data_IF_463849344912
#
_entry.id   IF_463849344912
#
_cell.length_a   1.000
_cell.length_b   1.000
_cell.length_c   1.000
_cell.angle_alpha   90.00
_cell.angle_beta   90.00
_cell.angle_gamma   90.00
#
_symmetry.space_group_name_H-M   'P 1'
#
loop_
_entity.id
_entity.type
_entity.pdbx_description
1 polymer ?
#
# COMPACT_ATOMS: atom_id res chain seq x y z
N UNK A 1 -7.84 -22.45 -14.11
CA UNK A 1 -7.51 -22.31 -12.86
C UNK A 1 -6.44 -20.82 -12.54
N UNK A 2 -6.35 -20.55 -11.23
CA UNK A 2 -5.91 -19.44 -10.79
C UNK A 2 -4.82 -19.88 -9.76
N UNK A 3 -3.59 -19.21 -10.19
CA UNK A 3 -1.90 -19.64 -9.92
C UNK A 3 -1.50 -18.20 -9.82
N UNK A 4 -0.78 -18.27 -8.46
CA UNK A 4 -0.53 -17.02 -8.02
C UNK A 4 1.57 -17.53 -8.62
N UNK A 5 1.95 -16.59 -9.16
CA UNK A 5 3.49 -16.34 -9.58
C UNK A 5 3.71 -15.07 -8.98
N UNK A 6 5.09 -14.64 -9.29
CA UNK A 6 5.97 -13.58 -9.08
C UNK A 6 5.44 -12.77 -10.83
N UNK A 7 5.53 -11.62 -10.25
CA UNK A 7 5.38 -10.76 -11.91
C UNK A 7 6.47 -10.37 -12.91
N UNK A 8 6.49 -10.30 -14.32
CA UNK A 8 7.31 -10.30 -14.82
C UNK A 8 7.13 -8.88 -15.98
N UNK A 9 8.27 -8.49 -16.90
CA UNK A 9 8.03 -7.52 -17.77
C UNK A 9 6.93 -7.83 -18.27
N UNK A 10 6.91 -9.12 -18.85
CA UNK A 10 5.67 -9.36 -19.88
C UNK A 10 4.52 -9.29 -19.08
N UNK A 11 3.73 -8.80 -18.21
CA UNK A 11 2.50 -8.66 -17.35
C UNK A 11 2.48 -7.23 -17.13
N UNK A 12 3.45 -6.21 -17.78
CA UNK A 12 2.93 -4.78 -17.86
C UNK A 12 1.84 -4.43 -18.10
N UNK A 13 1.48 -5.06 -19.17
CA UNK A 13 -0.22 -4.44 -19.89
C UNK A 13 -1.11 -4.52 -18.96
N UNK A 14 -1.26 -6.08 -18.00
CA UNK A 14 -2.42 -6.18 -17.15
C UNK A 14 -2.05 -5.76 -15.80
N UNK A 15 -0.97 -5.55 -15.51
CA UNK A 15 -0.74 -4.69 -14.22
C UNK A 15 -1.17 -3.12 -14.34
N UNK A 16 -0.83 -3.03 -15.66
CA UNK A 16 -1.72 -0.76 -15.78
C UNK A 16 -2.78 -1.18 -15.82
N UNK A 17 -3.98 -2.57 -16.46
CA UNK A 17 -5.01 -2.68 -16.81
C UNK A 17 -5.58 -2.90 -15.10
N UNK A 18 -5.02 -2.92 -14.43
CA UNK A 18 -5.49 -3.35 -12.83
C UNK A 18 -5.32 -2.03 -12.44
N UNK A 19 -4.23 -1.07 -12.36
CA UNK A 19 -4.34 0.15 -11.93
C UNK A 19 -4.95 1.30 -12.34
N UNK A 20 -5.90 0.97 -13.78
CA UNK A 20 -7.04 1.87 -14.37
C UNK A 20 -8.30 1.26 -13.63
N UNK A 21 -8.46 -0.15 -13.21
CA UNK A 21 -9.61 -0.61 -12.93
C UNK A 21 -9.65 -0.43 -10.97
N UNK A 22 -8.63 -0.35 -10.46
CA UNK A 22 -8.94 0.18 -9.29
C UNK A 22 -8.85 1.38 -8.71
N UNK A 23 -9.15 2.78 -9.52
CA UNK A 23 -9.16 3.38 -9.11
C UNK A 23 -8.83 4.52 -8.42
N UNK A 24 -9.26 6.07 -7.91
CA UNK A 24 -8.66 6.56 -7.48
C UNK A 24 -8.20 6.24 -5.93
N UNK A 25 -7.16 6.94 -4.72
CA UNK A 25 -6.67 6.28 -3.60
C UNK A 25 -6.02 5.28 -3.32
N UNK A 26 -5.97 4.41 -4.59
CA UNK A 26 -4.79 2.95 -4.78
C UNK A 26 -3.46 3.57 -5.10
N UNK A 27 -2.88 4.38 -4.14
CA UNK A 27 -1.74 4.84 -4.21
C UNK A 27 -0.83 3.73 -4.40
N UNK A 28 -0.54 2.34 -4.01
CA UNK A 28 0.36 1.77 -4.26
C UNK A 28 0.15 0.84 -5.88
N UNK A 29 -0.83 1.00 -6.59
CA UNK A 29 -0.91 0.58 -7.79
C UNK A 29 -1.33 1.83 -9.03
N UNK A 30 -0.55 3.27 -8.78
CA UNK A 30 -0.71 4.66 -9.77
C UNK A 30 -1.10 3.83 -11.19
N UNK A 31 -1.70 4.70 -12.15
CA UNK A 31 -1.59 4.69 -13.33
C UNK A 31 -0.36 5.46 -13.98
N UNK A 32 0.70 5.04 -14.09
CA UNK A 32 1.94 5.95 -14.31
C UNK A 32 2.78 4.55 -15.12
N UNK A 33 3.26 4.41 -15.93
CA UNK A 33 4.11 3.82 -17.13
C UNK A 33 5.28 3.86 -16.37
N UNK A 34 6.07 4.57 -16.07
CA UNK A 34 7.59 4.59 -15.40
C UNK A 34 7.35 3.79 -13.49
N UNK A 35 6.65 4.26 -12.80
CA UNK A 35 6.41 3.41 -11.71
C UNK A 35 5.96 2.45 -12.18
N UNK A 36 5.00 1.83 -12.86
CA UNK A 36 4.90 0.34 -12.79
C UNK A 36 6.13 -0.88 -13.37
N UNK A 37 6.87 -0.20 -14.18
CA UNK A 37 7.67 -0.72 -14.90
C UNK A 37 8.97 -1.08 -14.01
N UNK A 38 9.34 0.10 -12.91
CA UNK A 38 10.02 0.14 -12.09
C UNK A 38 9.62 -0.81 -10.56
N UNK A 39 8.44 -0.68 -10.56
CA UNK A 39 8.28 -1.89 -9.71
C UNK A 39 8.18 -3.15 -9.91
N UNK A 40 8.02 -3.58 -11.19
CA UNK A 40 8.23 -4.95 -11.79
C UNK A 40 9.73 -5.17 -11.67
N UNK A 41 10.01 -4.41 -12.20
CA UNK A 41 11.81 -4.46 -11.94
C UNK A 41 12.34 -4.82 -10.52
N UNK A 42 11.99 -3.52 -9.86
CA UNK A 42 11.91 -4.16 -8.59
C UNK A 42 11.72 -5.57 -7.97
N UNK A 43 10.63 -6.11 -8.57
CA UNK A 43 9.84 -7.23 -7.89
C UNK A 43 10.68 -8.30 -8.22
N UNK A 44 11.39 -8.71 -9.26
CA UNK A 44 12.03 -9.59 -10.28
C UNK A 44 13.86 -8.96 -9.40
N UNK A 45 14.13 -8.19 -9.50
CA UNK A 45 15.36 -7.83 -8.53
C UNK A 45 14.86 -8.65 -7.16
N UNK A 46 14.01 -8.24 -6.66
CA UNK A 46 13.52 -8.90 -4.47
C UNK A 46 13.60 -10.36 -4.85
N UNK A 47 13.30 -11.09 -5.99
CA UNK A 47 12.65 -12.70 -5.89
C UNK A 47 14.37 -12.97 -6.35
N UNK A 48 15.13 -12.67 -6.85
CA UNK A 48 16.05 -12.88 -7.91
C UNK A 48 17.60 -13.12 -6.42
N UNK A 49 17.05 -11.89 -5.28
CA UNK A 49 17.72 -11.81 -4.31
C UNK A 49 18.21 -13.11 -3.57
N UNK A 50 19.28 -14.00 -3.43
CA UNK A 50 19.43 -15.35 -2.17
C UNK A 50 19.96 -14.75 -1.21
N UNK A 51 21.02 -13.91 -0.94
CA UNK A 51 21.04 -13.78 0.65
C UNK A 51 20.58 -12.52 1.64
N UNK A 52 19.31 -12.92 1.47
CA UNK A 52 18.33 -11.86 2.29
C UNK A 52 18.85 -12.88 3.94
N UNK A 53 18.95 -11.59 4.79
CA UNK A 53 19.13 -11.90 6.08
C UNK A 53 18.06 -11.18 6.73
N UNK A 54 17.87 -10.29 6.23
CA UNK A 54 17.18 -8.91 7.32
C UNK A 54 16.15 -8.18 5.93
N UNK A 55 15.20 -8.24 6.72
CA UNK A 55 13.75 -7.14 5.54
C UNK A 55 14.91 -5.92 5.43
N UNK A 56 15.00 -5.37 3.91
CA UNK A 56 15.41 -4.13 3.70
C UNK A 56 14.87 -3.80 2.51
N UNK A 57 15.57 -3.21 1.41
CA UNK A 57 14.21 -2.44 0.43
C UNK A 57 13.58 -3.62 -0.47
N UNK A 58 13.57 -5.08 -0.41
CA UNK A 58 13.03 -5.75 -1.20
C UNK A 58 11.62 -5.57 -1.34
N UNK A 59 11.07 -5.48 -2.48
CA UNK A 59 9.64 -5.55 -3.18
C UNK A 59 8.76 -6.94 -3.67
N UNK A 60 7.69 -7.15 -3.38
CA UNK A 60 7.53 -8.61 -3.77
C UNK A 60 5.89 -8.66 -4.47
N UNK A 61 5.92 -8.22 -5.90
CA UNK A 61 4.75 -8.04 -6.69
C UNK A 61 4.75 -9.85 -7.17
N UNK A 62 3.71 -10.09 -7.19
CA UNK A 62 2.92 -11.04 -7.72
C UNK A 62 1.50 -10.81 -8.44
N UNK A 63 1.31 -11.63 -9.22
CA UNK A 63 -0.18 -11.70 -10.42
C UNK A 63 -0.86 -13.38 -10.27
N UNK A 64 -1.88 -13.15 -10.24
CA UNK A 64 -2.91 -14.35 -10.08
C UNK A 64 -2.98 -14.57 -11.76
N UNK A 65 -2.71 -15.42 -11.96
CA UNK A 65 -2.92 -15.88 -13.47
C UNK A 65 -3.64 -17.25 -13.81
N UNK A 66 -4.63 -17.06 -14.53
CA UNK A 66 -5.71 -17.89 -15.15
C UNK A 66 -5.29 -18.49 -16.36
N UNK A 67 -4.85 -20.10 -15.89
CA UNK A 67 -3.92 -21.05 -16.82
C UNK A 67 -4.98 -21.44 -17.68
N UNK A 68 -6.36 -21.26 -17.44
CA UNK A 68 -7.10 -21.41 -18.60
C UNK A 68 -7.13 -20.72 -19.54
N UNK A 69 -7.69 -19.52 -19.28
CA UNK A 69 -7.79 -18.30 -20.20
C UNK A 69 -7.10 -17.38 -20.51
N UNK A 70 -5.43 -17.55 -19.91
CA UNK A 70 -4.49 -16.84 -20.11
C UNK A 70 -3.90 -15.66 -19.47
N UNK A 71 -4.83 -15.06 -19.03
CA UNK A 71 -5.31 -13.78 -18.15
C UNK A 71 -4.91 -13.59 -16.68
N UNK A 72 -4.21 -12.84 -16.87
CA UNK A 72 -4.16 -12.17 -15.62
C UNK A 72 -5.29 -11.46 -14.23
N UNK A 73 -5.60 -12.25 -13.79
CA UNK A 73 -6.69 -11.82 -12.79
C UNK A 73 -6.45 -11.26 -11.84
N UNK A 74 -5.06 -10.57 -11.37
CA UNK A 74 -5.29 -9.24 -10.88
C UNK A 74 -3.34 -9.54 -10.27
N UNK A 75 -3.39 -8.62 -8.92
CA UNK A 75 -1.76 -8.29 -8.72
C UNK A 75 -2.32 -8.14 -7.04
N UNK A 76 -0.71 -8.54 -6.26
CA UNK A 76 -1.01 -8.80 -4.88
C UNK A 76 0.52 -8.37 -4.18
N UNK A 77 1.09 -7.71 -3.64
CA UNK A 77 1.78 -6.93 -3.52
C UNK A 77 2.46 -7.11 -1.82
N UNK A 78 3.60 -7.73 -1.61
CA UNK A 78 4.42 -7.28 0.05
C UNK A 78 5.72 -6.42 -0.36
N UNK A 79 5.93 -4.79 1.08
CA UNK A 79 7.04 -4.71 1.02
C UNK A 79 7.96 -5.54 2.16
N UNK A 80 9.08 -5.71 1.86
CA UNK A 80 9.88 -6.36 2.97
C UNK A 80 10.50 -5.13 4.01
N UNK A 81 10.66 -4.35 3.86
CA UNK A 81 10.55 -3.13 4.72
C UNK A 81 9.91 -1.36 4.47
N UNK A 82 9.49 -0.92 4.88
CA UNK A 82 8.97 0.03 4.31
C UNK A 82 9.78 1.45 4.99
N UNK A 83 9.46 2.78 4.47
CA UNK A 83 10.96 3.55 5.32
C UNK A 83 12.21 3.52 4.80
N UNK A 84 12.79 2.38 3.80
CA UNK A 84 13.90 2.46 3.74
C UNK A 84 14.26 3.71 2.59
N UNK A 85 14.43 3.64 1.37
CA UNK A 85 14.47 4.86 0.52
C UNK A 85 13.46 6.19 0.88
N UNK A 86 12.43 5.71 0.81
CA UNK A 86 11.13 6.62 0.96
C UNK A 86 10.46 6.77 2.41
N UNK A 87 10.11 8.33 3.17
CA UNK A 87 9.94 7.58 4.57
C UNK A 87 8.63 7.31 4.31
N UNK A 88 8.12 6.30 5.43
CA UNK A 88 6.28 6.03 5.32
C UNK A 88 5.83 7.05 6.73
N UNK A 89 4.98 7.60 6.56
CA UNK A 89 4.32 8.94 7.02
C UNK A 89 2.88 7.94 7.88
N UNK A 90 2.85 8.19 8.63
CA UNK A 90 1.45 7.97 9.22
C UNK A 90 1.06 8.95 10.49
N UNK A 91 -0.81 9.20 11.26
CA UNK A 91 -0.66 9.97 11.80
C UNK A 91 -1.77 8.88 12.86
N UNK A 92 -0.89 8.84 13.88
CA UNK A 92 -1.09 8.02 15.82
C UNK A 92 -2.35 8.73 16.14
N UNK A 93 -2.96 8.37 16.52
CA UNK A 93 -4.36 8.55 17.19
C UNK A 93 -4.33 8.04 18.68
N UNK A 94 -4.11 9.52 19.68
CA UNK A 94 -3.80 8.82 21.11
C UNK A 94 -4.92 9.83 21.63
N UNK A 95 -5.15 9.14 22.75
CA UNK A 95 -6.33 9.88 23.86
C UNK A 95 -5.79 10.96 24.86
N UNK A 96 -5.73 11.93 25.04
CA UNK A 96 -5.37 13.18 26.31
C UNK A 96 -6.46 13.11 27.00
N UNK A 97 -6.19 13.37 28.00
CA UNK A 97 -7.50 13.35 29.48
C UNK A 97 -7.02 14.69 29.92
N UNK A 98 -7.94 15.77 29.90
CA UNK A 98 -7.18 17.19 30.04
C UNK A 98 -8.39 17.38 31.59
N UNK A 99 -8.08 16.99 32.99
CA UNK A 99 -8.76 17.16 34.61
C UNK A 99 -8.12 18.90 34.60
N UNK A 100 -8.93 19.15 35.09
CA UNK A 100 -8.48 20.78 36.03
C UNK A 100 -9.82 20.34 37.06
N UNK A 101 -9.68 19.76 38.80
CA UNK A 101 -10.12 20.03 39.75
C UNK A 101 -11.14 21.37 39.81
N UNK A 102 -10.07 22.28 39.83
CA UNK A 102 -10.88 23.32 40.33
C UNK A 102 -11.77 24.07 39.06
N UNK A 103 -12.06 23.75 38.32
CA UNK A 103 -12.91 24.13 37.19
C UNK A 103 -14.20 23.35 37.13
N UNK A 104 -14.34 21.72 38.11
CA UNK A 104 -14.47 20.26 37.67
C UNK A 104 -14.78 20.43 36.21
N UNK A 105 -13.57 20.35 35.10
CA UNK A 105 -13.69 19.88 33.93
C UNK A 105 -12.82 18.68 33.49
N UNK A 106 -13.56 17.71 32.98
CA UNK A 106 -12.76 16.09 32.52
C UNK A 106 -12.73 16.65 30.86
N UNK A 107 -12.19 16.32 30.46
CA UNK A 107 -12.27 16.73 28.70
C UNK A 107 -11.49 14.99 28.22
N UNK A 108 -12.03 14.52 26.89
CA UNK A 108 -10.89 13.35 26.92
C UNK A 108 -10.98 13.96 25.67
N UNK A 109 -10.22 14.50 24.72
CA UNK A 109 -10.32 14.62 23.56
C UNK A 109 -8.67 13.88 22.68
N UNK A 110 -9.10 13.06 21.27
CA UNK A 110 -8.24 12.59 20.18
C UNK A 110 -7.58 13.45 19.85
N UNK A 111 -6.25 13.05 19.60
CA UNK A 111 -4.81 13.83 18.83
C UNK A 111 -4.30 12.99 18.02
N UNK A 112 -3.83 13.55 17.08
CA UNK A 112 -3.81 12.75 15.91
C UNK A 112 -2.48 13.20 15.42
N UNK A 113 -1.13 12.47 16.07
CA UNK A 113 0.17 13.02 16.04
C UNK A 113 0.92 12.36 14.70
N UNK A 114 1.42 13.09 13.94
CA UNK A 114 2.29 12.97 12.60
C UNK A 114 3.50 12.55 12.70
N UNK A 115 4.14 11.25 12.28
CA UNK A 115 5.39 10.54 12.85
C UNK A 115 5.72 9.52 11.22
N UNK A 116 6.16 8.68 11.58
CA UNK A 116 6.77 7.56 10.78
C UNK A 116 7.50 6.43 11.62
N UNK A 117 6.34 6.02 12.55
CA UNK A 117 6.60 4.90 13.99
C UNK A 117 6.72 3.13 13.32
N UNK A 118 6.11 3.42 11.95
CA UNK A 118 5.93 1.83 11.05
C UNK A 118 7.44 1.81 9.96
N UNK A 119 8.39 2.51 10.26
CA UNK A 119 9.35 2.54 9.10
C UNK A 119 10.24 1.17 9.75
N UNK A 120 10.51 0.21 8.95
CA UNK A 120 11.26 -1.02 9.21
C UNK A 120 10.40 -2.42 9.61
N UNK A 121 8.91 -1.64 9.04
CA UNK A 121 7.56 -2.79 9.38
C UNK A 121 7.55 -3.54 7.59
N UNK A 122 7.10 -4.48 7.51
CA UNK A 122 6.76 -5.08 5.85
C UNK A 122 5.32 -4.59 6.34
N UNK A 123 4.89 -4.69 5.09
CA UNK A 123 3.88 -4.20 4.31
C UNK A 123 3.14 -4.97 3.67
N UNK A 124 2.16 -5.24 3.97
CA UNK A 124 1.11 -6.15 2.88
C UNK A 124 0.54 -5.41 1.85
N UNK A 125 0.83 -5.12 0.94
CA UNK A 125 0.53 -3.98 -0.30
C UNK A 125 -0.42 -4.57 -1.15
N UNK A 126 -1.09 -3.37 -2.19
CA UNK A 126 -0.97 -3.95 -3.24
C UNK A 126 -1.90 -4.58 -3.91
N UNK A 127 -3.12 -5.21 -2.80
CA UNK A 127 -4.16 -6.18 -3.53
C UNK A 127 -5.20 -5.78 -4.61
N UNK A 128 -5.53 -6.34 -5.29
CA UNK A 128 -6.33 -6.33 -6.24
C UNK A 128 -6.93 -7.25 -7.36
N UNK A 129 -8.20 -7.56 -7.41
CA UNK A 129 -8.71 -8.17 -8.52
C UNK A 129 -9.83 -7.53 -9.46
N UNK A 130 -9.77 -8.31 -10.76
CA UNK A 130 -10.44 -7.30 -11.59
C UNK A 130 -11.49 -7.96 -11.35
N UNK A 131 -12.76 -7.05 -11.50
CA UNK A 131 -14.20 -7.29 -11.39
C UNK A 131 -14.68 -9.20 -11.75
N UNK A 132 -14.41 -9.30 -12.59
CA UNK A 132 -14.79 -10.35 -13.21
C UNK A 132 -14.05 -12.12 -12.60
N UNK A 133 -13.50 -11.99 -12.05
CA UNK A 133 -12.32 -12.77 -11.16
C UNK A 133 -12.49 -12.91 -9.90
N UNK A 134 -13.47 -11.65 -9.12
CA UNK A 134 -14.04 -11.45 -7.78
C UNK A 134 -15.16 -12.32 -7.34
N UNK A 135 -14.67 -14.00 -7.78
CA UNK A 135 -15.83 -15.51 -7.46
C UNK A 135 -14.81 -16.12 -6.67
N UNK A 136 -15.44 -16.97 -5.68
CA UNK A 136 -14.65 -18.02 -5.23
C UNK A 136 -13.73 -18.07 -3.82
N UNK A 137 -12.76 -18.71 -4.34
CA UNK A 137 -11.63 -18.64 -3.18
C UNK A 137 -10.53 -17.49 -3.64
N UNK A 138 -10.96 -16.63 -5.25
CA UNK A 138 -9.51 -15.62 -5.58
C UNK A 138 -9.34 -15.02 -4.75
N UNK A 139 -9.95 -14.54 -4.47
CA UNK A 139 -9.59 -13.27 -3.59
C UNK A 139 -9.14 -13.65 -2.19
N UNK A 140 -9.49 -14.78 -1.47
CA UNK A 140 -9.22 -15.63 -0.33
C UNK A 140 -7.24 -15.56 -0.69
N UNK A 141 -7.23 -16.43 -2.04
CA UNK A 141 -5.65 -17.03 -2.77
C UNK A 141 -5.10 -15.82 -2.32
N UNK A 142 -5.45 -14.57 -3.55
CA UNK A 142 -4.35 -13.60 -3.60
C UNK A 142 -4.22 -12.79 -2.19
N UNK A 143 -5.17 -12.78 -1.50
CA UNK A 143 -4.64 -12.22 -0.25
C UNK A 143 -3.83 -13.44 0.98
N UNK A 144 -4.08 -14.44 1.16
CA UNK A 144 -3.38 -15.38 1.25
C UNK A 144 -1.98 -15.76 1.46
N UNK A 145 -1.48 -16.10 -0.26
CA UNK A 145 -0.49 -16.26 -0.31
C UNK A 145 0.63 -15.58 -0.15
N UNK A 146 0.53 -14.30 0.15
CA UNK A 146 1.53 -13.37 0.75
C UNK A 146 1.96 -13.81 2.17
N UNK A 147 1.22 -14.28 3.18
CA UNK A 147 1.24 -14.73 4.35
C UNK A 147 2.02 -16.45 4.09
N UNK A 148 2.05 -16.88 3.49
CA UNK A 148 2.41 -17.95 2.96
C UNK A 148 3.92 -17.52 2.46
N UNK A 149 4.41 -16.71 1.66
CA UNK A 149 5.43 -16.36 1.85
C UNK A 149 6.52 -15.60 2.72
N UNK A 150 5.60 -15.11 3.13
CA UNK A 150 5.92 -14.56 4.53
C UNK A 150 6.78 -15.73 5.67
N UNK A 151 5.63 -17.26 5.48
CA UNK A 151 5.75 -18.31 6.42
C UNK A 151 7.25 -19.02 5.63
N UNK A 152 7.39 -19.10 4.88
CA UNK A 152 8.04 -19.91 3.95
C UNK A 152 9.49 -18.98 4.23
N UNK A 153 9.87 -17.66 4.22
CA UNK A 153 10.70 -17.00 3.97
C UNK A 153 10.99 -15.88 5.01
N UNK A 154 10.79 -16.29 6.51
CA UNK A 154 10.68 -15.45 7.22
C UNK A 154 11.37 -14.42 7.52
N UNK A 155 12.89 -14.40 7.40
CA UNK A 155 14.06 -13.82 7.34
C UNK A 155 14.26 -12.35 6.18
N UNK A 156 13.12 -12.39 5.61
CA UNK A 156 12.87 -10.96 4.50
C UNK A 156 11.80 -10.31 5.34
N UNK A 157 11.02 -10.83 6.21
CA UNK A 157 10.21 -10.00 6.63
C UNK A 157 10.24 -9.30 7.66
N UNK A 158 9.93 -8.12 8.70
CA UNK A 158 9.64 -8.53 9.60
C UNK A 158 8.68 -8.85 10.64
N UNK A 159 8.77 -8.77 12.12
CA UNK A 159 7.94 -9.38 13.16
C UNK A 159 6.83 -8.62 13.14
N UNK A 160 6.63 -7.31 12.69
CA UNK A 160 5.61 -6.44 12.56
C UNK A 160 5.39 -6.31 10.92
N UNK A 161 3.89 -7.13 10.77
CA UNK A 161 3.45 -6.41 9.82
C UNK A 161 1.87 -5.74 9.96
N UNK A 162 1.87 -4.60 8.96
CA UNK A 162 0.52 -4.02 8.72
C UNK A 162 -0.10 -3.79 7.54
N UNK A 163 -1.20 -3.29 7.41
CA UNK A 163 -1.91 -2.78 5.34
C UNK A 163 -2.36 -1.53 6.15
N UNK A 164 -1.94 -0.83 5.12
CA UNK A 164 -2.62 0.60 4.66
C UNK A 164 -3.93 0.46 4.08
N UNK A 165 -5.09 0.43 4.61
CA UNK A 165 -6.47 0.46 3.71
C UNK A 165 -6.99 1.85 3.18
N UNK A 166 -7.60 1.47 2.39
CA UNK A 166 -7.83 2.51 1.28
C UNK A 166 -9.01 3.65 2.19
N UNK A 167 -8.42 4.94 2.12
CA UNK A 167 -9.54 5.52 2.94
C UNK A 167 -11.16 5.72 2.36
N UNK A 168 -11.67 6.68 2.51
CA UNK A 168 -13.07 7.07 2.27
C UNK A 168 -12.54 8.11 1.50
N UNK A 169 -13.25 8.17 -0.01
CA UNK A 169 -13.42 9.03 -0.39
C UNK A 169 -15.00 8.82 -1.87
N UNK A 170 -15.53 9.99 -2.15
CA UNK A 170 -16.46 10.52 -3.00
C UNK A 170 -16.48 9.81 -4.50
N UNK A 171 -17.54 9.42 -4.91
CA UNK A 171 -17.37 9.55 -6.53
C UNK A 171 -16.49 10.16 -7.27
N UNK A 172 -16.59 11.32 -7.09
CA UNK A 172 -15.75 12.16 -7.92
C UNK A 172 -14.31 11.99 -7.37
N UNK A 173 -13.80 11.44 -6.10
CA UNK A 173 -12.46 11.04 -5.68
C UNK A 173 -11.90 11.98 -4.39
N UNK A 174 -12.93 12.62 -4.25
CA UNK A 174 -12.85 13.69 -3.11
C UNK A 174 -12.67 13.34 -1.69
N UNK A 175 -11.40 13.17 -0.64
CA UNK A 175 -11.58 12.58 0.39
C UNK A 175 -11.56 13.81 1.34
N UNK A 176 -12.87 13.79 2.30
CA UNK A 176 -13.19 14.94 3.16
C UNK A 176 -12.27 14.82 4.46
N UNK A 177 -11.55 13.79 4.71
CA UNK A 177 -9.87 14.01 5.58
C UNK A 177 -9.12 14.46 4.79
N UNK A 178 -8.79 14.83 3.70
CA UNK A 178 -7.78 15.48 2.58
C UNK A 178 -8.26 16.63 2.48
N UNK A 179 -9.34 17.01 2.31
CA UNK A 179 -10.19 18.43 2.62
C UNK A 179 -9.81 19.15 3.25
N UNK A 180 -10.23 18.34 4.20
CA UNK A 180 -9.81 18.96 5.88
C UNK A 180 -8.07 19.72 5.95
N UNK A 181 -7.64 18.51 5.64
CA UNK A 181 -5.98 18.71 6.38
C UNK A 181 -5.60 20.14 4.72
N UNK A 182 -6.07 19.88 3.62
CA UNK A 182 -5.72 20.98 2.32
C UNK A 182 -5.74 22.28 3.26
N UNK A 183 -7.38 22.84 3.52
CA UNK A 183 -7.99 23.70 3.96
C UNK A 183 -7.01 24.44 5.14
N UNK A 184 -6.50 23.75 6.00
CA UNK A 184 -5.33 24.06 7.26
C UNK A 184 -4.28 23.76 6.65
N UNK A 185 -3.44 23.29 5.68
CA UNK A 185 -2.34 22.72 6.10
C UNK A 185 -1.51 22.86 4.58
N UNK A 186 -1.94 22.46 3.48
CA UNK A 186 -1.42 21.92 2.18
C UNK A 186 -2.80 22.95 0.65
N UNK A 187 -1.55 23.53 -0.14
CA UNK A 187 -2.23 24.31 -1.68
C UNK A 187 -2.18 23.01 -2.24
N UNK A 188 -2.57 21.63 -2.32
CA UNK A 188 -2.39 20.93 -3.59
C UNK A 188 -4.32 19.65 -3.06
N UNK A 189 -4.85 19.83 -4.05
CA UNK A 189 -5.76 18.98 -4.19
C UNK A 189 -5.77 17.46 -3.98
N UNK A 190 -6.58 16.85 -3.26
CA UNK A 190 -6.39 15.12 -3.53
C UNK A 190 -6.17 14.37 -4.36
N UNK A 191 -6.39 14.58 -6.00
CA UNK A 191 -5.89 13.82 -6.60
C UNK A 191 -4.51 14.53 -6.90
N UNK A 192 -3.45 15.24 -6.90
CA UNK A 192 -2.49 15.70 -6.91
C UNK A 192 -1.82 15.24 -6.13
N UNK A 193 -2.04 14.76 -4.68
CA UNK A 193 -1.84 14.27 -3.35
C UNK A 193 -1.98 12.42 -3.25
N UNK A 194 -2.48 12.42 -3.88
CA UNK A 194 -2.85 10.79 -4.03
C UNK A 194 -1.27 10.55 -5.18
N UNK A 195 -1.69 10.91 -6.48
CA UNK A 195 -0.48 10.87 -7.35
C UNK A 195 1.26 11.23 -7.17
N UNK A 196 1.04 12.04 -6.27
CA UNK A 196 2.21 12.48 -5.53
C UNK A 196 2.74 11.83 -4.76
N UNK A 197 2.16 10.75 -3.83
CA UNK A 197 2.72 9.66 -2.82
C UNK A 197 2.53 8.90 -3.87
N UNK A 198 1.56 8.49 -4.77
CA UNK A 198 1.86 7.21 -5.56
C UNK A 198 3.69 7.19 -6.50
N UNK A 199 3.70 8.66 -7.06
CA UNK A 199 5.02 8.59 -7.78
C UNK A 199 6.18 8.48 -6.61
N UNK A 200 5.87 8.72 -5.15
CA UNK A 200 7.01 8.68 -4.35
C UNK A 200 7.66 10.02 -3.51
N UNK A 201 6.75 10.76 -4.49
CA UNK A 201 7.17 12.64 -4.10
C UNK A 201 6.37 12.58 -2.61
N UNK A 202 6.62 12.25 -1.62
CA UNK A 202 6.20 12.46 -0.12
C UNK A 202 6.79 13.29 0.19
N UNK A 203 7.87 14.05 0.07
CA UNK A 203 8.56 15.41 0.94
C UNK A 203 7.11 16.42 0.75
N UNK A 204 5.85 16.70 0.49
CA UNK A 204 4.99 17.66 0.28
C UNK A 204 4.23 17.29 1.78
N UNK A 205 4.61 16.07 2.57
CA UNK A 205 3.25 15.88 3.43
C UNK A 205 4.40 16.23 4.64
N UNK A 206 5.31 16.16 4.97
CA UNK A 206 6.38 17.27 5.46
C UNK A 206 6.67 18.56 5.58
N UNK A 207 5.89 19.30 4.95
CA UNK A 207 6.20 20.82 4.87
C UNK A 207 4.83 21.24 5.45
#
# INVERSE_FOLDING_TARGET
>A
MLVVRPITMSDYDALHTCAVESGHGFTSLPVNEELLTNRITHSEYSFAKHDVTAPTDEGYLMVGFDTETGEVAGTTGIEGAIGWDVPFYSYHISTVVHSSPKLNVNNVVKLLTFGNNYTGCSEICTLFLRPEFRGGLNGRLMSKCRFLMMAEHPERFSKTIFAEMRGVSDAEGNSPFWQWLQEHFFSIDFTMADYLTGIGKKGFIAT
#
